data_IF_846062270808
#
_entry.id   IF_846062270808
#
_cell.length_a   1.000
_cell.length_b   1.000
_cell.length_c   1.000
_cell.angle_alpha   90.00
_cell.angle_beta   90.00
_cell.angle_gamma   90.00
#
_symmetry.space_group_name_H-M   'P 1'
#
loop_
_entity.id
_entity.type
_entity.pdbx_description
1 polymer ?
#
# COMPACT_ATOMS: atom_id res chain seq x y z
N UNK A 1 50.60 -20.76 -27.91
CA UNK A 1 49.59 -21.50 -26.47
C UNK A 1 48.63 -19.98 -25.76
N UNK A 2 47.62 -19.76 -26.05
CA UNK A 2 46.49 -20.12 -24.93
C UNK A 2 46.37 -19.22 -23.67
N UNK A 3 45.89 -18.42 -23.29
CA UNK A 3 44.48 -17.90 -23.26
C UNK A 3 43.95 -16.66 -23.46
N UNK A 4 42.67 -16.03 -23.53
CA UNK A 4 41.85 -15.37 -23.71
C UNK A 4 40.92 -15.62 -22.12
N UNK A 5 41.14 -14.60 -21.05
CA UNK A 5 40.32 -14.64 -20.29
C UNK A 5 38.85 -14.16 -20.56
N UNK A 6 37.77 -14.78 -20.27
CA UNK A 6 36.84 -13.96 -20.56
C UNK A 6 36.03 -13.59 -19.45
N UNK A 7 35.92 -12.55 -19.25
CA UNK A 7 35.09 -11.43 -18.53
C UNK A 7 33.46 -12.09 -18.59
N UNK A 8 32.83 -12.75 -18.14
CA UNK A 8 31.58 -12.92 -18.29
C UNK A 8 30.84 -11.64 -16.79
N UNK A 9 30.20 -11.11 -17.46
CA UNK A 9 29.09 -9.80 -16.88
C UNK A 9 28.07 -10.92 -16.68
N UNK A 10 27.29 -10.83 -15.23
CA UNK A 10 26.62 -11.42 -14.65
C UNK A 10 25.49 -10.32 -15.15
N UNK A 11 24.92 -10.21 -16.08
CA UNK A 11 23.79 -9.16 -16.51
C UNK A 11 22.36 -9.86 -15.49
N UNK A 12 22.00 -8.87 -14.10
CA UNK A 12 21.09 -9.23 -13.80
C UNK A 12 19.71 -8.97 -14.42
N UNK A 13 19.27 -9.99 -14.93
CA UNK A 13 17.80 -10.29 -15.19
C UNK A 13 16.92 -9.38 -14.49
N UNK A 14 16.30 -8.36 -15.02
CA UNK A 14 15.22 -7.45 -14.50
C UNK A 14 14.12 -8.64 -14.66
N UNK A 15 13.46 -9.45 -13.98
CA UNK A 15 12.48 -10.14 -13.77
C UNK A 15 10.92 -9.37 -13.57
N UNK A 16 10.09 -9.52 -14.68
CA UNK A 16 8.58 -8.50 -14.85
C UNK A 16 7.87 -9.44 -13.76
N UNK A 17 7.23 -8.58 -13.43
CA UNK A 17 6.00 -9.74 -11.88
C UNK A 17 5.54 -10.77 -12.91
N UNK A 18 5.42 -11.95 -12.29
CA UNK A 18 4.28 -12.59 -12.30
C UNK A 18 2.73 -12.44 -12.86
N UNK A 19 2.47 -12.31 -13.96
CA UNK A 19 0.92 -12.24 -14.49
C UNK A 19 -0.23 -11.87 -13.94
N UNK A 20 -0.16 -12.98 -12.79
CA UNK A 20 -0.68 -12.72 -11.32
C UNK A 20 -0.88 -11.56 -10.70
N UNK A 21 0.17 -10.80 -10.70
CA UNK A 21 0.07 -9.06 -10.11
C UNK A 21 0.18 -8.76 -11.01
N UNK A 22 0.04 -8.43 -12.14
CA UNK A 22 0.22 -7.28 -13.32
C UNK A 22 -1.17 -6.69 -13.16
N UNK A 23 -1.11 -5.16 -12.16
CA UNK A 23 -2.14 -4.41 -12.54
C UNK A 23 -1.85 -2.79 -12.38
N UNK A 24 -1.72 -2.60 -13.69
CA UNK A 24 -1.55 -1.03 -14.00
C UNK A 24 -2.43 0.21 -13.12
N UNK A 25 -2.94 -0.05 -12.03
CA UNK A 25 -3.26 0.66 -10.78
C UNK A 25 -2.21 0.44 -9.57
N UNK A 26 -1.72 -0.58 -9.68
CA UNK A 26 -0.19 -0.92 -8.82
C UNK A 26 0.72 -1.72 -8.42
N UNK A 27 1.38 -1.00 -10.23
CA UNK A 27 2.43 -1.79 -11.05
C UNK A 27 3.68 -1.94 -9.85
N UNK A 28 3.87 -3.47 -10.15
CA UNK A 28 4.95 -4.62 -9.56
C UNK A 28 5.74 -4.27 -10.57
N UNK A 29 6.91 -3.68 -10.83
CA UNK A 29 8.34 -3.60 -12.14
C UNK A 29 9.50 -3.11 -10.83
N UNK A 30 10.25 -4.47 -11.55
CA UNK A 30 11.67 -4.49 -11.18
C UNK A 30 12.17 -3.30 -11.61
N UNK A 31 13.25 -2.25 -10.28
CA UNK A 31 13.99 -0.86 -10.59
C UNK A 31 12.76 0.26 -10.77
N UNK A 32 11.95 -0.08 -10.78
CA UNK A 32 10.78 1.35 -10.46
C UNK A 32 11.11 1.87 -8.77
N UNK A 33 11.01 2.77 -8.29
CA UNK A 33 10.82 3.66 -7.43
C UNK A 33 9.92 4.85 -7.07
N UNK A 34 9.10 4.57 -6.75
CA UNK A 34 7.98 5.96 -6.13
C UNK A 34 8.88 6.64 -4.96
N UNK A 35 8.77 7.97 -5.02
CA UNK A 35 9.06 8.76 -4.21
C UNK A 35 8.04 9.70 -3.95
N UNK A 36 7.58 9.45 -2.52
CA UNK A 36 6.62 10.39 -1.67
C UNK A 36 7.06 11.02 -0.44
N UNK A 37 6.22 12.37 -0.39
CA UNK A 37 6.22 13.19 0.17
C UNK A 37 4.81 13.46 1.37
N UNK A 38 5.04 13.50 2.29
CA UNK A 38 3.91 13.54 3.65
C UNK A 38 4.04 14.79 3.99
N UNK A 39 2.83 15.01 3.78
CA UNK A 39 3.10 16.72 4.98
C UNK A 39 1.30 16.90 5.96
N UNK A 40 1.70 17.14 6.70
CA UNK A 40 0.62 17.22 7.90
C UNK A 40 -0.54 18.12 7.50
N UNK A 41 -1.68 17.86 7.82
CA UNK A 41 -2.55 19.10 7.39
C UNK A 41 -2.85 20.04 8.23
N UNK A 42 -2.16 19.76 9.27
CA UNK A 42 -1.96 21.15 10.13
C UNK A 42 -1.30 22.19 10.01
N UNK A 43 -0.22 22.11 9.27
CA UNK A 43 1.16 22.42 8.41
C UNK A 43 2.29 22.70 9.59
N UNK A 44 1.72 22.01 10.83
CA UNK A 44 2.69 22.28 12.24
C UNK A 44 4.07 21.27 12.20
N UNK A 45 4.08 20.20 11.32
CA UNK A 45 4.91 19.12 11.17
C UNK A 45 5.50 19.51 9.79
N UNK A 46 7.05 19.59 9.86
CA UNK A 46 7.61 19.19 8.49
C UNK A 46 7.09 18.21 7.83
N UNK A 47 7.23 18.91 6.37
CA UNK A 47 6.98 17.21 5.44
C UNK A 47 8.23 16.37 5.61
N UNK A 48 7.98 15.34 5.42
CA UNK A 48 8.88 14.08 5.29
C UNK A 48 8.53 13.67 3.68
N UNK A 49 9.44 12.58 3.73
CA UNK A 49 9.62 11.88 2.71
C UNK A 49 10.00 10.42 2.99
N UNK A 50 9.35 9.55 1.81
CA UNK A 50 9.96 8.07 1.62
C UNK A 50 10.07 7.48 0.45
N UNK A 51 10.50 6.20 -0.13
CA UNK A 51 10.48 5.87 -1.14
C UNK A 51 9.90 4.52 -1.31
N UNK A 52 9.05 3.97 -2.00
CA UNK A 52 9.05 2.59 -1.96
C UNK A 52 9.44 2.07 -3.60
N UNK A 53 9.75 0.70 -2.92
CA UNK A 53 10.48 0.14 -4.46
C UNK A 53 9.32 -1.31 -4.46
N UNK A 54 9.19 -2.04 -5.29
CA UNK A 54 8.65 -3.74 -5.17
C UNK A 54 9.27 -4.92 -6.07
N UNK A 55 9.66 -6.03 -5.35
CA UNK A 55 10.00 -7.08 -5.96
C UNK A 55 9.00 -8.49 -6.07
N UNK A 56 8.72 -8.04 -7.13
CA UNK A 56 7.76 -9.64 -7.56
C UNK A 56 8.37 -11.03 -6.92
N UNK A 57 7.63 -12.00 -6.01
CA UNK A 57 8.26 -12.84 -5.33
C UNK A 57 7.22 -14.07 -5.26
N UNK A 58 7.29 -15.27 -5.87
CA UNK A 58 6.42 -16.40 -6.43
C UNK A 58 4.97 -16.13 -6.71
N UNK A 59 4.06 -16.47 -5.51
CA UNK A 59 2.47 -15.89 -6.68
C UNK A 59 2.19 -14.41 -6.25
N UNK A 60 3.70 -13.80 -5.28
CA UNK A 60 2.96 -12.02 -5.17
C UNK A 60 4.09 -11.42 -5.10
N UNK A 61 3.98 -10.37 -4.40
CA UNK A 61 5.90 -9.66 -4.06
C UNK A 61 5.70 -8.90 -2.84
N UNK A 62 7.37 -8.01 -2.57
CA UNK A 62 7.17 -7.48 -1.52
C UNK A 62 7.69 -6.13 -1.91
N UNK A 63 7.36 -5.28 -1.09
CA UNK A 63 7.40 -3.40 -1.44
C UNK A 63 8.27 -3.17 0.20
N UNK A 64 9.31 -2.57 -0.39
CA UNK A 64 10.18 -1.99 0.81
C UNK A 64 10.40 -0.70 0.65
N UNK A 65 10.22 -0.10 1.76
CA UNK A 65 9.39 1.75 2.20
C UNK A 65 10.87 2.01 2.82
N UNK A 66 11.76 3.06 2.70
CA UNK A 66 12.75 3.54 2.89
C UNK A 66 12.54 4.68 3.18
N UNK A 67 12.62 5.09 4.76
CA UNK A 67 12.62 6.62 5.44
C UNK A 67 14.12 7.51 5.66
N UNK A 68 14.19 8.60 5.98
CA UNK A 68 15.39 8.85 6.51
C UNK A 68 15.81 8.55 7.74
N UNK A 69 16.47 7.72 8.47
CA UNK A 69 16.80 7.30 10.01
C UNK A 69 15.76 6.49 10.57
N UNK A 70 15.50 5.84 9.60
CA UNK A 70 14.22 4.89 9.78
C UNK A 70 14.45 3.82 9.27
N UNK A 71 14.35 2.42 9.90
CA UNK A 71 14.52 1.02 9.70
C UNK A 71 13.62 0.83 8.10
N UNK A 72 14.56 0.33 7.54
CA UNK A 72 13.69 -0.31 5.91
C UNK A 72 12.16 -1.03 6.40
N UNK A 73 10.90 -0.98 6.27
CA UNK A 73 9.61 -1.45 6.08
C UNK A 73 9.64 -2.34 5.60
N UNK A 74 9.30 -3.06 5.23
CA UNK A 74 8.76 -4.38 4.32
C UNK A 74 7.30 -4.80 4.58
N UNK A 75 6.64 -4.72 3.60
CA UNK A 75 5.51 -4.86 3.12
C UNK A 75 5.12 -6.29 2.40
N UNK A 76 4.84 -7.47 2.48
CA UNK A 76 4.44 -8.82 1.50
C UNK A 76 2.52 -8.52 1.31
N UNK A 77 2.67 -9.18 -0.24
CA UNK A 77 1.47 -9.53 -0.86
C UNK A 77 1.41 -10.44 -1.55
N UNK A 78 0.11 -11.28 -1.91
CA UNK A 78 -0.30 -12.05 -2.79
C UNK A 78 -0.93 -11.58 -3.73
N UNK A 79 -0.98 -12.33 -5.08
CA UNK A 79 -1.73 -11.69 -6.07
C UNK A 79 -2.78 -13.21 -6.43
N UNK A 80 -3.80 -12.76 -7.10
CA UNK A 80 -4.96 -13.38 -7.63
C UNK A 80 -5.46 -12.95 -8.73
N UNK A 81 -5.57 -13.25 -9.88
CA UNK A 81 -6.09 -12.49 -10.91
C UNK A 81 -5.64 -11.41 -11.29
N UNK A 82 -4.46 -10.28 -10.86
CA UNK A 82 -4.43 -8.99 -11.10
C UNK A 82 -4.87 -8.46 -10.02
N UNK A 83 -5.72 -9.17 -8.31
CA UNK A 83 -5.97 -8.27 -7.43
C UNK A 83 -4.86 -8.83 -6.83
N UNK A 84 -4.44 -7.90 -5.91
CA UNK A 84 -3.45 -7.61 -4.46
C UNK A 84 -4.18 -7.83 -2.91
N UNK A 85 -3.84 -9.04 -2.00
CA UNK A 85 -4.06 -8.88 -1.16
C UNK A 85 -3.03 -8.34 0.04
N UNK A 86 -2.98 -7.38 0.30
CA UNK A 86 -1.93 -6.96 1.74
C UNK A 86 -1.86 -7.64 2.82
N UNK A 87 -0.09 -8.62 2.93
CA UNK A 87 -0.19 -9.17 4.06
C UNK A 87 0.72 -8.82 5.59
N UNK A 88 0.63 -7.45 5.51
CA UNK A 88 1.63 -6.70 6.56
C UNK A 88 0.02 -6.33 7.29
N UNK A 89 0.13 -6.95 8.50
CA UNK A 89 -0.83 -6.19 9.90
C UNK A 89 -0.86 -5.11 9.68
N UNK A 90 -2.07 -4.02 9.92
CA UNK A 90 -1.53 -2.48 10.59
C UNK A 90 -1.00 -2.40 11.87
N UNK A 91 -0.61 -1.73 12.79
CA UNK A 91 0.33 -1.13 13.48
C UNK A 91 -0.82 -0.65 14.50
N UNK A 92 -1.21 -1.45 15.44
CA UNK A 92 -2.08 -0.24 16.55
C UNK A 92 -1.40 0.40 17.35
N UNK A 93 -0.79 1.03 17.74
CA UNK A 93 -0.24 2.09 18.70
C UNK A 93 0.52 1.24 19.48
N UNK A 94 0.49 0.95 20.56
CA UNK A 94 1.05 0.49 21.61
C UNK A 94 0.44 -1.17 21.98
N UNK A 95 -0.48 -1.58 20.86
CA UNK A 95 -0.91 -3.09 21.10
C UNK A 95 -0.15 -3.93 20.40
N UNK A 96 0.25 -4.70 21.10
CA UNK A 96 0.93 -6.24 20.35
C UNK A 96 0.49 -7.33 19.99
N UNK A 97 0.25 -7.14 18.45
CA UNK A 97 -0.58 -8.18 18.06
C UNK A 97 0.12 -9.68 17.97
N UNK A 98 -1.01 -10.49 18.66
CA UNK A 98 -0.77 -12.35 18.88
C UNK A 98 -0.86 -12.78 17.97
N UNK A 99 -2.09 -12.26 17.09
CA UNK A 99 -2.79 -12.97 15.63
C UNK A 99 -3.12 -12.11 14.89
N UNK A 100 -3.02 -12.50 13.68
CA UNK A 100 -3.44 -11.65 12.71
C UNK A 100 -3.76 -12.42 11.24
N UNK A 101 -5.06 -12.39 11.01
CA UNK A 101 -5.40 -12.58 9.70
C UNK A 101 -5.95 -12.17 8.79
N UNK A 102 -5.61 -12.23 7.50
CA UNK A 102 -6.54 -11.16 6.67
C UNK A 102 -7.22 -11.52 5.23
N UNK A 103 -8.15 -11.20 4.75
CA UNK A 103 -9.24 -11.29 3.98
C UNK A 103 -9.52 -10.55 3.00
N UNK A 104 -9.65 -10.78 1.92
CA UNK A 104 -10.33 -9.64 0.75
C UNK A 104 -9.61 -8.89 -0.42
N UNK A 105 -9.73 -8.38 -0.64
CA UNK A 105 -8.34 -7.21 -1.49
C UNK A 105 -8.08 -5.77 -0.69
N UNK A 106 -7.28 -5.50 -1.18
CA UNK A 106 -5.96 -4.40 -1.00
C UNK A 106 -6.41 -3.58 -2.12
N UNK A 107 -6.13 -3.75 -3.17
CA UNK A 107 -6.48 -3.40 -4.82
C UNK A 107 -6.70 -3.96 -5.97
N UNK A 108 -7.96 -4.04 -6.23
CA UNK A 108 -8.54 -4.71 -6.69
C UNK A 108 -8.09 -5.12 -8.35
N UNK A 109 -8.05 -6.42 -9.13
CA UNK A 109 -7.43 -6.26 -10.57
C UNK A 109 -8.52 -5.06 -11.23
N UNK A 110 -7.81 -4.86 -12.44
CA UNK A 110 -7.90 -3.90 -13.42
C UNK A 110 -9.42 -3.52 -14.32
N UNK A 111 -9.62 -5.30 -14.35
CA UNK A 111 -10.73 -5.01 -14.98
C UNK A 111 -12.16 -4.37 -14.40
N UNK A 112 -11.85 -4.29 -12.94
CA UNK A 112 -12.95 -4.02 -12.05
C UNK A 112 -12.82 -2.75 -11.69
N UNK A 113 -12.41 -2.11 -12.00
CA UNK A 113 -12.45 -0.46 -11.83
C UNK A 113 -13.62 0.19 -12.57
N UNK A 114 -14.37 0.82 -12.30
CA UNK A 114 -15.14 1.96 -13.10
C UNK A 114 -16.26 2.71 -11.29
N UNK A 115 -16.80 3.42 -11.91
CA UNK A 115 -17.03 4.76 -11.03
C UNK A 115 -18.45 3.48 -10.42
N UNK A 116 -18.54 3.63 -8.93
CA UNK A 116 -19.54 2.70 -7.54
C UNK A 116 -18.61 1.45 -7.41
N UNK A 117 -17.49 0.69 -8.61
CA UNK A 117 -16.83 -0.55 -7.72
C UNK A 117 -16.35 -0.29 -6.73
N UNK A 118 -16.66 -1.27 -5.71
CA UNK A 118 -16.00 -1.36 -4.37
C UNK A 118 -15.55 -2.81 -4.11
N UNK A 119 -14.81 -2.85 -2.78
CA UNK A 119 -13.96 -3.86 -2.88
C UNK A 119 -13.85 -3.69 -1.05
N UNK A 120 -13.50 -4.66 -0.65
CA UNK A 120 -12.87 -4.70 1.09
C UNK A 120 -11.49 -5.36 1.16
N UNK A 121 -11.14 -4.77 2.33
CA UNK A 121 -9.86 -5.88 3.09
C UNK A 121 -10.15 -5.92 4.38
N UNK A 122 -10.36 -7.04 4.98
CA UNK A 122 -10.67 -7.56 6.09
C UNK A 122 -9.61 -7.93 7.39
N UNK A 123 -9.13 -7.60 8.27
CA UNK A 123 -8.37 -7.96 9.21
C UNK A 123 -9.09 -8.95 10.59
N UNK A 124 -8.97 -9.90 10.66
CA UNK A 124 -9.18 -10.49 11.98
C UNK A 124 -7.74 -10.44 12.86
N UNK A 125 -8.02 -9.94 14.13
CA UNK A 125 -6.95 -9.36 14.59
C UNK A 125 -6.98 -9.85 16.50
N UNK A 126 -6.02 -10.49 17.12
CA UNK A 126 -6.18 -10.76 18.24
C UNK A 126 -4.33 -10.34 19.06
N UNK A 127 -4.77 -9.44 20.23
CA UNK A 127 -3.65 -8.84 20.61
C UNK A 127 -3.84 -8.37 22.39
N UNK A 128 -2.76 -8.17 22.78
CA UNK A 128 -2.45 -7.80 23.92
C UNK A 128 -2.18 -6.10 24.22
N UNK A 129 -2.75 -5.87 25.35
CA UNK A 129 -2.22 -4.14 25.52
C UNK A 129 -1.87 -4.15 27.36
N UNK A 130 -0.92 -4.42 27.46
CA UNK A 130 -0.05 -4.92 28.96
C UNK A 130 -1.09 -5.99 29.32
N UNK A 131 -1.79 -5.89 30.66
CA UNK A 131 -2.15 -7.22 31.22
C UNK A 131 -3.59 -7.95 30.36
N UNK A 132 -4.15 -6.61 29.03
CA UNK A 132 -5.40 -7.00 28.69
C UNK A 132 -4.72 -7.09 27.55
N UNK A 133 -6.05 -8.65 27.11
CA UNK A 133 -6.03 -9.30 26.05
C UNK A 133 -7.73 -8.97 25.42
N UNK A 134 -7.33 -8.66 23.84
CA UNK A 134 -8.71 -8.14 23.10
C UNK A 134 -8.69 -9.38 21.64
N UNK A 135 -9.59 -8.80 21.12
CA UNK A 135 -10.07 -9.28 19.36
C UNK A 135 -10.66 -8.11 18.96
N UNK A 136 -10.34 -7.81 17.68
CA UNK A 136 -10.88 -6.78 16.80
C UNK A 136 -11.19 -7.12 15.45
N UNK A 137 -12.01 -7.12 14.22
CA UNK A 137 -12.27 -6.50 12.95
C UNK A 137 -11.46 -5.48 12.72
N UNK A 138 -10.76 -5.49 11.56
CA UNK A 138 -10.73 -4.16 10.89
C UNK A 138 -11.00 -4.28 9.65
N UNK A 139 -11.85 -3.42 9.12
CA UNK A 139 -12.44 -3.43 7.86
C UNK A 139 -12.50 -2.36 6.82
N UNK A 140 -11.08 -2.47 5.89
CA UNK A 140 -11.17 -1.64 4.95
C UNK A 140 -12.02 -1.15 4.02
N UNK A 141 -12.85 -0.44 3.78
CA UNK A 141 -14.09 -0.68 2.71
C UNK A 141 -13.88 0.51 1.58
N UNK A 142 -13.56 0.57 0.16
CA UNK A 142 -13.07 1.19 -0.74
C UNK A 142 -14.00 1.37 -1.90
N UNK A 143 -14.51 2.33 -2.28
CA UNK A 143 -15.64 2.58 -3.50
C UNK A 143 -14.57 3.57 -4.22
N UNK A 144 -14.72 3.13 -5.76
CA UNK A 144 -14.25 4.11 -6.51
C UNK A 144 -15.43 5.13 -7.02
N UNK A 145 -15.12 6.21 -7.04
CA UNK A 145 -16.21 7.44 -6.86
C UNK A 145 -16.28 7.97 -8.41
N UNK A 146 -14.89 7.96 -9.40
CA UNK A 146 -14.81 7.96 -10.39
C UNK A 146 -13.28 8.91 -10.77
N UNK A 147 -13.21 9.17 -12.07
CA UNK A 147 -12.08 9.87 -12.64
C UNK A 147 -12.02 11.10 -12.59
N UNK A 148 -10.85 11.58 -12.34
CA UNK A 148 -10.57 13.33 -12.55
C UNK A 148 -9.08 13.38 -13.01
N UNK A 149 -8.79 14.60 -13.14
CA UNK A 149 -7.27 15.22 -12.86
C UNK A 149 -7.15 15.51 -11.98
N UNK A 150 -5.76 15.03 -11.31
CA UNK A 150 -5.12 15.05 -10.18
C UNK A 150 -3.88 16.15 -10.62
N UNK A 151 -3.08 16.81 -10.05
CA UNK A 151 -1.83 17.86 -9.98
C UNK A 151 -1.56 17.31 -8.83
N UNK A 152 0.18 16.94 -9.00
CA UNK A 152 1.00 16.62 -7.46
C UNK A 152 2.70 16.96 -8.38
N UNK A 153 3.61 17.15 -7.66
CA UNK A 153 4.76 17.42 -8.14
C UNK A 153 5.55 16.62 -8.62
N UNK A 154 4.69 15.15 -8.86
CA UNK A 154 5.81 14.69 -10.11
C UNK A 154 5.14 14.56 -11.41
N UNK A 155 3.98 15.64 -11.15
CA UNK A 155 2.95 15.85 -12.87
C UNK A 155 1.51 15.99 -12.92
N UNK A 156 0.60 15.96 -13.42
CA UNK A 156 -0.54 15.71 -13.37
C UNK A 156 -1.62 14.42 -14.70
N UNK A 157 -2.03 14.16 -13.65
CA UNK A 157 -2.79 12.51 -13.79
C UNK A 157 -4.08 12.54 -14.23
N UNK A 158 -4.17 11.85 -14.91
CA UNK A 158 -6.18 11.17 -15.00
C UNK A 158 -6.01 10.34 -14.17
N UNK A 159 -6.85 9.88 -12.84
CA UNK A 159 -6.85 9.45 -12.10
C UNK A 159 -8.02 8.71 -11.61
N UNK A 160 -7.91 7.67 -10.96
CA UNK A 160 -9.53 7.02 -10.17
C UNK A 160 -9.03 7.76 -8.77
N UNK A 161 -10.47 8.25 -8.82
CA UNK A 161 -10.44 8.99 -7.11
C UNK A 161 -11.55 7.50 -6.37
N UNK A 162 -10.60 7.44 -5.43
CA UNK A 162 -11.49 6.24 -4.39
C UNK A 162 -11.40 6.46 -2.63
N UNK A 163 -12.57 6.18 -2.56
CA UNK A 163 -12.95 6.65 -1.25
C UNK A 163 -12.44 5.39 0.06
N UNK A 164 -11.79 5.41 1.10
CA UNK A 164 -11.69 4.67 1.84
C UNK A 164 -12.08 4.60 3.17
N UNK A 165 -12.59 3.60 3.79
CA UNK A 165 -13.62 3.91 5.02
C UNK A 165 -13.05 2.85 5.84
N UNK A 166 -12.65 2.89 7.13
CA UNK A 166 -12.05 2.10 7.98
C UNK A 166 -12.92 1.87 9.14
N UNK A 167 -13.54 0.77 9.51
CA UNK A 167 -14.31 0.38 11.19
C UNK A 167 -13.24 -0.48 11.74
N UNK A 168 -13.63 -0.10 12.90
CA UNK A 168 -12.75 -1.08 13.49
C UNK A 168 -14.20 -1.73 14.63
N UNK A 169 -14.46 -2.92 14.81
CA UNK A 169 -15.06 -3.53 15.88
C UNK A 169 -14.44 -4.38 16.54
N UNK A 170 -14.52 -4.30 17.87
CA UNK A 170 -13.85 -5.56 18.97
C UNK A 170 -13.61 -4.55 20.09
N UNK A 171 -13.04 -5.25 21.58
CA UNK A 171 -12.61 -5.18 22.36
C UNK A 171 -11.44 -5.64 22.75
N UNK A 172 -10.85 -4.45 24.06
CA UNK A 172 -9.54 -5.08 24.63
C UNK A 172 -10.10 -5.10 26.31
N UNK A 173 -9.88 -6.39 26.92
CA UNK A 173 -10.79 -6.30 28.07
C UNK A 173 -12.01 -5.81 27.83
N UNK A 174 -12.52 -5.13 29.15
CA UNK A 174 -13.58 -4.59 29.13
C UNK A 174 -14.12 -3.34 27.97
N UNK A 175 -13.01 -2.53 27.76
CA UNK A 175 -13.26 -1.67 26.56
C UNK A 175 -13.31 -1.90 25.20
N UNK A 176 -14.51 -1.32 24.60
CA UNK A 176 -15.18 -1.27 23.06
C UNK A 176 -14.31 -0.64 22.76
N UNK A 177 -13.89 -1.21 21.24
CA UNK A 177 -12.85 -0.46 20.06
C UNK A 177 -13.56 -0.18 18.85
N UNK A 178 -15.30 0.10 18.69
CA UNK A 178 -15.92 0.29 18.17
C UNK A 178 -15.68 1.96 17.36
N UNK A 179 -15.00 1.93 16.27
CA UNK A 179 -15.05 3.36 15.44
C UNK A 179 -15.05 2.95 14.06
N UNK A 180 -15.80 4.33 13.34
CA UNK A 180 -15.28 4.35 12.00
C UNK A 180 -14.71 5.95 11.53
N UNK A 181 -13.64 5.39 10.56
CA UNK A 181 -13.35 6.40 10.08
C UNK A 181 -13.21 6.80 8.25
N UNK A 182 -13.80 7.76 8.31
CA UNK A 182 -14.26 7.63 6.64
C UNK A 182 -14.16 8.96 5.57
N UNK A 183 -12.74 9.42 6.38
CA UNK A 183 -12.51 10.60 5.53
C UNK A 183 -11.12 10.73 4.96
N UNK A 184 -10.74 9.12 4.42
CA UNK A 184 -9.56 8.29 3.23
C UNK A 184 -9.96 8.67 2.13
N UNK A 185 -9.55 9.51 1.26
CA UNK A 185 -9.33 9.25 0.04
C UNK A 185 -8.03 8.93 -0.69
N UNK A 186 -8.05 8.39 -1.75
CA UNK A 186 -6.74 7.60 -2.68
C UNK A 186 -7.08 7.72 -4.06
N UNK A 187 -5.85 8.41 -5.18
CA UNK A 187 -5.78 8.44 -6.05
C UNK A 187 -4.78 7.87 -7.33
N UNK A 188 -5.62 7.23 -7.95
CA UNK A 188 -4.25 6.29 -8.67
C UNK A 188 -4.57 6.15 -10.31
N UNK A 189 -3.52 6.49 -10.88
CA UNK A 189 -3.25 6.54 -12.10
C UNK A 189 -2.68 5.29 -12.59
N UNK A 190 -3.35 4.81 -14.20
CA UNK A 190 -2.38 3.94 -14.83
C UNK A 190 -1.06 3.76 -15.23
N UNK A 191 -0.57 2.73 -14.81
CA UNK A 191 0.57 2.40 -15.19
C UNK A 191 1.87 3.61 -14.54
N UNK A 192 1.12 4.18 -13.20
CA UNK A 192 1.73 4.69 -12.02
C UNK A 192 1.26 4.09 -10.85
N UNK A 193 0.07 3.72 -10.30
CA UNK A 193 -0.40 3.60 -9.18
C UNK A 193 -0.48 4.59 -8.54
N UNK A 194 -0.29 4.81 -6.91
CA UNK A 194 -0.98 5.42 -6.14
C UNK A 194 -0.14 7.21 -6.30
N UNK A 195 -0.91 8.08 -6.72
CA UNK A 195 -0.53 9.21 -7.11
C UNK A 195 -0.80 10.01 -5.83
N UNK A 196 -1.78 10.04 -5.27
CA UNK A 196 -2.09 10.92 -4.02
C UNK A 196 -2.61 10.20 -3.19
N UNK A 197 -3.00 10.58 -1.69
CA UNK A 197 -3.49 9.93 -0.92
C UNK A 197 -3.53 11.37 0.28
N UNK A 198 -4.94 11.48 0.75
CA UNK A 198 -5.57 12.44 1.67
C UNK A 198 -6.34 12.08 2.73
N UNK A 199 -6.39 11.78 3.97
CA UNK A 199 -7.19 12.44 4.95
C UNK A 199 -7.23 13.88 6.05
N UNK A 200 -8.01 13.17 7.25
CA UNK A 200 -8.01 14.61 7.98
C UNK A 200 -6.57 15.03 8.51
N UNK A 201 -5.45 13.92 8.77
CA UNK A 201 -4.57 14.09 9.22
C UNK A 201 -3.34 14.74 8.71
N UNK A 202 -3.09 13.99 7.19
CA UNK A 202 -1.94 13.90 6.53
C UNK A 202 -2.68 14.31 4.54
N UNK A 203 -1.77 14.41 4.45
CA UNK A 203 -1.66 14.44 2.32
C UNK A 203 -0.51 13.75 1.80
N UNK A 204 -0.54 12.60 1.27
CA UNK A 204 0.90 11.85 0.69
C UNK A 204 0.40 12.32 -0.86
N UNK A 205 1.55 12.57 -1.38
CA UNK A 205 1.77 12.70 -2.85
C UNK A 205 3.08 12.46 -3.70
N UNK A 206 2.91 12.00 -4.53
CA UNK A 206 3.86 11.44 -5.43
C UNK A 206 4.80 12.88 -6.18
N UNK A 207 6.02 12.79 -5.51
CA UNK A 207 7.23 13.58 -5.86
C UNK A 207 8.13 13.14 -7.03
N UNK A 208 8.09 11.65 -6.93
CA UNK A 208 8.75 11.28 -8.45
C UNK A 208 8.40 9.83 -8.66
N UNK A 209 8.89 9.26 -9.86
CA UNK A 209 8.60 7.94 -10.51
C UNK A 209 10.03 7.48 -11.16
N UNK A 210 10.31 7.33 -10.82
CA UNK A 210 12.04 6.40 -11.41
C UNK A 210 11.63 5.47 -12.16
N UNK A 211 11.51 4.98 -13.04
CA UNK A 211 11.53 3.88 -14.14
C UNK A 211 13.13 2.91 -14.43
#
# INVERSE_FOLDING_TARGET
>A
MKACGLLLWSGGVAGAAPAACDNPMSPVQAGWVWTYRVSSSDGKKPASSYALSRAATGTGFQEQSTSAGKPLETARYTCVGGAQLGLQPPRLGSITLTRAAVSGTQVAAAPAWKAGAAWSLVWELEGRQGLLSGKATLTAKRQVLGREKVSVPAGTFDAWKVRVGYRVVGRVGPIPLNRDMNDFEEWYAEGVGLVKSQSSYSTTELLALQK
#
